data_IF_376919945179
#
_entry.id   IF_376919945179
#
_cell.length_a   1.000
_cell.length_b   1.000
_cell.length_c   1.000
_cell.angle_alpha   90.00
_cell.angle_beta   90.00
_cell.angle_gamma   90.00
#
_symmetry.space_group_name_H-M   'P 1'
#
loop_
_entity.id
_entity.type
_entity.pdbx_description
1 polymer ?
2 non-polymer ?
3 non-polymer ?
4 water ?
#
# COMPACT_ATOMS: atom_id res chain seq x y z
N UNK A 1 -20.60 10.14 -10.13
CA UNK A 1 -19.47 10.83 -9.47
C UNK A 1 -18.24 9.94 -9.46
N UNK A 2 -17.07 10.55 -9.61
CA UNK A 2 -15.82 9.89 -9.28
C UNK A 2 -15.81 9.50 -7.81
N UNK A 3 -15.33 8.31 -7.54
CA UNK A 3 -15.16 7.80 -6.20
C UNK A 3 -13.69 7.89 -5.83
N UNK A 4 -13.38 8.78 -4.89
CA UNK A 4 -12.02 9.00 -4.44
C UNK A 4 -11.83 8.71 -2.95
N UNK A 5 -12.91 8.39 -2.25
CA UNK A 5 -12.85 8.27 -0.78
C UNK A 5 -12.69 6.82 -0.37
N UNK A 6 -11.82 6.11 -1.08
CA UNK A 6 -11.55 4.70 -0.78
C UNK A 6 -10.05 4.46 -0.74
N UNK A 7 -9.58 3.87 0.37
CA UNK A 7 -8.19 3.49 0.53
C UNK A 7 -8.11 1.98 0.42
N UNK A 8 -6.90 1.44 0.35
CA UNK A 8 -6.74 -0.01 0.32
C UNK A 8 -5.53 -0.48 1.09
N UNK A 9 -5.65 -1.71 1.61
CA UNK A 9 -4.61 -2.35 2.38
C UNK A 9 -4.54 -3.78 1.86
N UNK A 10 -3.35 -4.26 1.54
CA UNK A 10 -3.21 -5.65 1.14
C UNK A 10 -3.30 -6.56 2.36
N UNK A 11 -4.12 -7.61 2.27
CA UNK A 11 -4.29 -8.52 3.40
C UNK A 11 -3.01 -9.32 3.70
N UNK A 12 -2.93 -9.72 4.98
CA UNK A 12 -1.99 -10.72 5.51
C UNK A 12 -0.55 -10.18 5.53
N UNK A 13 -0.43 -8.89 5.77
CA UNK A 13 0.89 -8.26 5.88
C UNK A 13 1.57 -8.69 7.17
N UNK A 14 2.81 -9.13 7.06
CA UNK A 14 3.52 -9.71 8.20
C UNK A 14 4.69 -8.85 8.67
N UNK A 15 4.82 -7.65 8.14
CA UNK A 15 5.91 -6.77 8.58
C UNK A 15 5.65 -6.13 9.93
N UNK A 16 6.71 -5.67 10.58
CA UNK A 16 6.56 -5.00 11.87
C UNK A 16 6.21 -3.53 11.72
N UNK A 17 6.62 -2.93 10.60
CA UNK A 17 6.31 -1.51 10.34
C UNK A 17 4.85 -1.34 9.95
N UNK A 18 4.09 -0.51 10.69
CA UNK A 18 2.67 -0.35 10.29
C UNK A 18 2.48 0.09 8.84
N UNK A 19 1.55 -0.58 8.17
CA UNK A 19 1.25 -0.29 6.78
C UNK A 19 0.60 1.06 6.64
N UNK A 20 1.10 1.87 5.71
CA UNK A 20 0.49 3.16 5.41
C UNK A 20 -0.76 3.00 4.55
N UNK A 21 -1.84 3.65 4.98
CA UNK A 21 -3.14 3.53 4.35
C UNK A 21 -3.43 4.71 3.43
N UNK A 22 -3.02 5.90 3.87
CA UNK A 22 -3.34 7.12 3.15
C UNK A 22 -3.47 8.33 4.06
N UNK A 23 -3.98 9.43 3.53
CA UNK A 23 -3.93 10.72 4.23
C UNK A 23 -5.29 11.41 4.12
N UNK A 24 -5.82 11.88 5.25
CA UNK A 24 -6.98 12.75 5.26
C UNK A 24 -6.54 14.19 5.10
N UNK A 25 -7.30 14.98 4.35
CA UNK A 25 -6.95 16.37 4.17
C UNK A 25 -8.16 17.22 3.87
N UNK A 26 -8.26 18.34 4.58
CA UNK A 26 -9.27 19.35 4.31
C UNK A 26 -8.61 20.58 3.71
N UNK A 27 -9.22 21.19 2.70
CA UNK A 27 -8.56 22.35 2.09
C UNK A 27 -8.78 23.61 2.95
N UNK A 28 -9.37 23.45 4.13
CA UNK A 28 -9.34 24.50 5.17
C UNK A 28 -7.98 24.54 5.88
N UNK A 29 -7.24 23.43 5.80
CA UNK A 29 -5.96 23.25 6.46
C UNK A 29 -4.85 24.10 5.82
N UNK A 30 -4.36 25.08 6.57
CA UNK A 30 -3.34 26.02 6.09
C UNK A 30 -1.92 25.55 6.43
N UNK A 31 -1.81 24.37 7.03
CA UNK A 31 -0.52 23.80 7.35
C UNK A 31 0.06 24.35 8.65
N UNK A 32 -0.76 25.07 9.40
CA UNK A 32 -0.30 25.71 10.64
C UNK A 32 -0.71 24.92 11.88
N UNK A 33 -1.21 23.72 11.68
CA UNK A 33 -1.55 22.85 12.79
C UNK A 33 -2.77 23.23 13.58
N UNK A 34 -3.62 24.09 13.04
CA UNK A 34 -4.82 24.50 13.78
C UNK A 34 -5.99 23.52 13.62
N UNK A 35 -5.86 22.57 12.68
CA UNK A 35 -6.85 21.52 12.46
C UNK A 35 -6.39 20.19 13.04
N UNK A 36 -7.34 19.45 13.57
CA UNK A 36 -7.14 18.11 14.13
C UNK A 36 -7.96 17.14 13.28
N UNK A 37 -7.34 16.08 12.75
CA UNK A 37 -8.06 15.05 11.99
C UNK A 37 -8.36 13.87 12.88
N UNK A 38 -9.63 13.43 12.94
CA UNK A 38 -9.98 12.29 13.77
C UNK A 38 -10.78 11.25 12.99
N UNK A 39 -10.63 9.99 13.40
CA UNK A 39 -11.33 8.86 12.78
C UNK A 39 -12.35 8.30 13.73
N UNK A 40 -13.43 7.76 13.17
CA UNK A 40 -14.34 6.91 13.92
C UNK A 40 -14.90 5.87 12.95
N UNK A 41 -15.61 4.89 13.51
CA UNK A 41 -16.18 3.81 12.72
C UNK A 41 -15.36 2.56 12.85
N UNK A 42 -15.51 1.70 11.86
CA UNK A 42 -14.98 0.34 11.92
C UNK A 42 -13.47 0.31 11.95
N UNK A 43 -12.93 -0.23 13.03
CA UNK A 43 -11.50 -0.34 13.24
C UNK A 43 -10.81 0.91 13.78
N UNK A 44 -11.58 1.96 14.05
CA UNK A 44 -10.98 3.25 14.40
C UNK A 44 -10.29 3.23 15.77
N UNK A 45 -9.08 3.80 15.81
CA UNK A 45 -8.26 3.92 17.02
C UNK A 45 -7.81 2.57 17.59
N UNK A 46 -7.95 1.50 16.81
CA UNK A 46 -7.41 0.18 17.18
C UNK A 46 -6.64 -0.39 15.98
N UNK A 47 -7.38 -0.89 14.99
CA UNK A 47 -6.81 -1.34 13.72
C UNK A 47 -6.23 -0.19 12.93
N UNK A 48 -7.00 0.89 12.79
CA UNK A 48 -6.53 2.07 12.09
C UNK A 48 -6.29 3.23 13.04
N UNK A 49 -5.11 3.80 12.92
CA UNK A 49 -4.71 4.94 13.73
C UNK A 49 -4.41 6.11 12.80
N UNK A 50 -4.48 7.31 13.34
CA UNK A 50 -4.24 8.51 12.54
C UNK A 50 -3.33 9.44 13.32
N UNK A 51 -2.48 10.13 12.58
CA UNK A 51 -1.74 11.26 13.09
C UNK A 51 -2.69 12.46 13.00
N UNK A 52 -3.10 12.98 14.14
CA UNK A 52 -4.09 14.05 14.19
C UNK A 52 -3.65 15.31 13.48
N UNK A 53 -2.33 15.52 13.38
CA UNK A 53 -1.82 16.73 12.76
C UNK A 53 -1.73 16.62 11.23
N UNK A 54 -1.26 15.48 10.75
CA UNK A 54 -1.01 15.31 9.32
C UNK A 54 -2.12 14.61 8.56
N UNK A 55 -3.01 13.93 9.28
CA UNK A 55 -4.04 13.14 8.63
C UNK A 55 -3.59 11.76 8.14
N UNK A 56 -2.32 11.42 8.39
CA UNK A 56 -1.78 10.13 7.92
C UNK A 56 -2.34 8.98 8.72
N UNK A 57 -2.82 7.96 8.01
CA UNK A 57 -3.45 6.79 8.60
C UNK A 57 -2.57 5.57 8.43
N UNK A 58 -2.40 4.79 9.48
CA UNK A 58 -1.73 3.49 9.37
C UNK A 58 -2.61 2.35 9.89
N UNK A 59 -2.35 1.16 9.39
CA UNK A 59 -2.95 -0.08 9.91
C UNK A 59 -1.98 -0.72 10.87
N UNK A 60 -2.46 -1.16 12.03
CA UNK A 60 -1.57 -1.57 13.13
C UNK A 60 -1.42 -3.06 13.31
N UNK A 61 -2.12 -3.84 12.50
CA UNK A 61 -2.01 -5.28 12.61
C UNK A 61 -2.28 -5.95 11.27
N UNK A 62 -1.85 -7.20 11.18
CA UNK A 62 -2.12 -8.05 10.03
C UNK A 62 -3.63 -8.21 9.84
N UNK A 63 -4.12 -7.99 8.61
CA UNK A 63 -5.54 -8.11 8.36
C UNK A 63 -5.87 -9.26 7.39
N UNK A 64 -7.06 -9.82 7.58
CA UNK A 64 -7.54 -10.99 6.82
C UNK A 64 -8.82 -10.61 6.07
N UNK A 65 -8.74 -10.50 4.74
CA UNK A 65 -9.91 -10.18 3.93
C UNK A 65 -11.09 -11.11 4.18
N UNK A 66 -10.78 -12.39 4.42
CA UNK A 66 -11.82 -13.37 4.62
C UNK A 66 -12.46 -13.22 6.00
N UNK A 67 -11.86 -12.44 6.91
CA UNK A 67 -12.53 -12.09 8.16
C UNK A 67 -13.39 -10.83 7.98
N UNK A 68 -12.83 -9.81 7.34
CA UNK A 68 -13.59 -8.61 7.01
C UNK A 68 -12.96 -7.94 5.79
N UNK A 69 -13.79 -7.69 4.77
CA UNK A 69 -13.28 -7.29 3.47
C UNK A 69 -13.20 -5.78 3.28
N UNK A 70 -13.99 -5.05 4.08
CA UNK A 70 -14.12 -3.60 3.99
C UNK A 70 -14.32 -3.02 5.37
N UNK A 71 -13.80 -1.81 5.59
CA UNK A 71 -14.06 -1.04 6.80
C UNK A 71 -14.61 0.31 6.39
N UNK A 72 -15.72 0.68 7.01
CA UNK A 72 -16.36 1.97 6.77
C UNK A 72 -16.11 2.87 7.98
N UNK A 73 -15.54 4.04 7.70
CA UNK A 73 -15.10 4.99 8.74
C UNK A 73 -15.67 6.38 8.45
N UNK A 74 -15.56 7.26 9.43
CA UNK A 74 -15.94 8.67 9.28
C UNK A 74 -14.71 9.49 9.57
N UNK A 75 -14.46 10.47 8.70
CA UNK A 75 -13.45 11.48 8.92
C UNK A 75 -14.07 12.76 9.48
N UNK A 76 -13.41 13.36 10.47
CA UNK A 76 -13.76 14.68 10.95
C UNK A 76 -12.53 15.56 10.97
N UNK A 77 -12.75 16.84 10.68
CA UNK A 77 -11.71 17.84 10.84
C UNK A 77 -12.17 18.84 11.89
N UNK A 78 -11.46 18.89 13.00
CA UNK A 78 -11.87 19.70 14.15
C UNK A 78 -10.93 20.87 14.36
N UNK A 79 -11.46 22.00 14.84
CA UNK A 79 -10.59 23.07 15.34
C UNK A 79 -9.83 22.54 16.55
N UNK A 80 -8.50 22.62 16.54
CA UNK A 80 -7.70 22.06 17.63
C UNK A 80 -8.06 22.70 18.98
N UNK A 81 -8.27 24.00 18.98
CA UNK A 81 -8.61 24.71 20.22
C UNK A 81 -9.99 24.38 20.80
N UNK A 82 -11.03 24.40 19.96
CA UNK A 82 -12.41 24.27 20.42
C UNK A 82 -12.96 22.84 20.33
N UNK A 83 -12.28 21.97 19.58
CA UNK A 83 -12.79 20.63 19.25
C UNK A 83 -14.08 20.65 18.43
N UNK A 84 -14.41 21.78 17.83
CA UNK A 84 -15.61 21.89 17.01
C UNK A 84 -15.28 21.72 15.53
N UNK A 85 -16.21 21.16 14.75
CA UNK A 85 -15.87 20.84 13.35
C UNK A 85 -15.64 22.05 12.47
N UNK A 86 -14.70 21.94 11.53
CA UNK A 86 -14.50 22.93 10.50
C UNK A 86 -14.85 22.39 9.11
N UNK A 87 -15.28 21.13 9.07
CA UNK A 87 -15.84 20.49 7.87
C UNK A 87 -17.03 19.66 8.26
N UNK A 88 -17.98 19.45 7.34
CA UNK A 88 -18.93 18.38 7.62
C UNK A 88 -18.18 17.05 7.68
N UNK A 89 -18.62 16.12 8.52
CA UNK A 89 -18.00 14.80 8.55
C UNK A 89 -18.14 14.16 7.18
N UNK A 90 -17.22 13.26 6.88
CA UNK A 90 -17.28 12.52 5.61
C UNK A 90 -16.96 11.03 5.78
N UNK A 91 -17.80 10.19 5.18
CA UNK A 91 -17.58 8.75 5.20
C UNK A 91 -16.43 8.40 4.25
N UNK A 92 -15.70 7.34 4.55
CA UNK A 92 -14.74 6.75 3.62
C UNK A 92 -14.58 5.28 3.94
N UNK A 93 -13.95 4.56 3.02
CA UNK A 93 -13.86 3.11 3.08
C UNK A 93 -12.41 2.70 2.94
N UNK A 94 -12.02 1.69 3.72
CA UNK A 94 -10.73 1.04 3.57
C UNK A 94 -11.03 -0.36 3.08
N UNK A 95 -10.64 -0.64 1.83
CA UNK A 95 -10.81 -1.95 1.21
C UNK A 95 -9.62 -2.87 1.51
N UNK A 96 -9.90 -4.12 1.88
CA UNK A 96 -8.84 -5.08 2.16
C UNK A 96 -8.64 -5.91 0.87
N UNK A 97 -7.48 -5.76 0.25
CA UNK A 97 -7.24 -6.44 -1.03
C UNK A 97 -6.90 -7.89 -0.82
N UNK A 98 -7.44 -8.72 -1.70
CA UNK A 98 -7.29 -10.16 -1.65
C UNK A 98 -5.91 -10.67 -2.07
N UNK A 99 -5.40 -11.67 -1.35
CA UNK A 99 -4.36 -12.54 -1.90
C UNK A 99 -4.95 -13.95 -1.98
N UNK A 100 -4.33 -14.80 -2.78
CA UNK A 100 -4.76 -16.20 -2.86
C UNK A 100 -4.17 -17.01 -1.72
N UNK A 101 -4.87 -17.01 -0.58
CA UNK A 101 -4.38 -17.74 0.58
C UNK A 101 -5.37 -18.78 1.10
N UNK A 102 -6.36 -19.14 0.28
CA UNK A 102 -7.27 -20.22 0.62
C UNK A 102 -7.33 -21.24 -0.50
N UNK A 103 -7.23 -22.50 -0.14
CA UNK A 103 -7.30 -23.55 -1.14
C UNK A 103 -8.76 -23.97 -1.35
N UNK A 104 -9.08 -24.42 -2.57
CA UNK A 104 -10.39 -25.01 -2.81
C UNK A 104 -10.67 -26.17 -1.84
N UNK A 105 -11.90 -26.26 -1.39
CA UNK A 105 -12.31 -27.29 -0.44
C UNK A 105 -13.60 -27.96 -0.89
N UNK A 106 -13.63 -29.28 -0.81
CA UNK A 106 -14.85 -30.02 -1.08
C UNK A 106 -15.56 -30.29 0.24
N UNK A 107 -16.31 -29.31 0.73
CA UNK A 107 -16.89 -29.37 2.06
C UNK A 107 -17.96 -30.46 2.20
N UNK A 108 -18.60 -30.83 1.09
CA UNK A 108 -19.64 -31.87 1.13
C UNK A 108 -19.11 -33.24 0.70
N UNK A 109 -17.81 -33.34 0.45
CA UNK A 109 -17.18 -34.59 0.04
C UNK A 109 -16.85 -35.48 1.22
N UNK A 110 -16.47 -36.73 0.95
CA UNK A 110 -16.42 -37.35 -0.37
C UNK A 110 -17.80 -37.67 -0.93
N UNK A 111 -17.81 -38.27 -2.12
CA UNK A 111 -19.05 -38.49 -2.82
C UNK A 111 -19.25 -39.95 -3.14
N UNK A 112 -20.52 -40.33 -3.20
CA UNK A 112 -20.92 -41.60 -3.75
C UNK A 112 -21.99 -41.36 -4.82
N UNK A 113 -22.01 -42.22 -5.83
CA UNK A 113 -22.96 -42.09 -6.92
C UNK A 113 -23.17 -43.41 -7.65
N UNK A 114 -24.31 -43.55 -8.31
CA UNK A 114 -24.54 -44.68 -9.19
C UNK A 114 -24.78 -44.23 -10.62
N UNK A 115 -24.41 -45.08 -11.57
CA UNK A 115 -24.74 -44.83 -12.98
C UNK A 115 -25.02 -46.15 -13.64
N UNK A 116 -26.00 -46.19 -14.56
CA UNK A 116 -26.26 -47.52 -15.15
C UNK A 116 -25.09 -48.06 -15.98
N UNK A 117 -24.88 -49.37 -15.93
CA UNK A 117 -23.92 -50.01 -16.81
C UNK A 117 -24.38 -49.82 -18.25
N UNK A 118 -23.47 -49.97 -19.21
CA UNK A 118 -23.83 -49.92 -20.63
C UNK A 118 -24.55 -48.61 -20.95
N UNK A 119 -23.98 -47.50 -20.46
CA UNK A 119 -24.49 -46.16 -20.72
C UNK A 119 -23.77 -45.53 -21.90
N UNK A 120 -24.44 -44.59 -22.60
CA UNK A 120 -23.77 -43.78 -23.61
C UNK A 120 -22.60 -43.01 -23.03
N UNK A 121 -21.52 -42.85 -23.80
CA UNK A 121 -20.43 -41.99 -23.40
C UNK A 121 -21.00 -40.62 -23.10
N UNK A 122 -20.58 -40.04 -21.98
CA UNK A 122 -21.02 -38.70 -21.60
C UNK A 122 -22.24 -38.64 -20.71
N UNK A 123 -22.61 -39.76 -20.11
CA UNK A 123 -23.71 -39.83 -19.17
C UNK A 123 -23.30 -39.22 -17.83
N UNK A 124 -24.12 -38.33 -17.30
CA UNK A 124 -23.81 -37.65 -16.04
C UNK A 124 -23.90 -38.61 -14.86
N UNK A 125 -22.89 -38.55 -14.00
CA UNK A 125 -22.80 -39.42 -12.84
C UNK A 125 -23.12 -38.64 -11.58
N UNK A 126 -22.37 -37.56 -11.35
CA UNK A 126 -22.58 -36.73 -10.17
C UNK A 126 -21.86 -35.40 -10.42
N UNK A 127 -22.33 -34.35 -9.75
CA UNK A 127 -21.65 -33.05 -9.81
C UNK A 127 -20.97 -32.79 -8.50
N UNK A 128 -19.66 -32.57 -8.56
CA UNK A 128 -18.89 -32.22 -7.36
C UNK A 128 -18.67 -30.69 -7.35
N UNK A 129 -18.56 -30.14 -6.14
CA UNK A 129 -18.40 -28.70 -5.99
C UNK A 129 -17.37 -28.37 -4.92
N UNK A 130 -16.36 -27.62 -5.32
CA UNK A 130 -15.37 -27.10 -4.38
C UNK A 130 -15.67 -25.62 -4.17
N UNK A 131 -15.55 -25.18 -2.93
CA UNK A 131 -15.65 -23.77 -2.61
C UNK A 131 -14.27 -23.21 -2.33
N UNK A 132 -14.13 -21.91 -2.56
CA UNK A 132 -12.84 -21.24 -2.38
C UNK A 132 -13.12 -19.90 -1.70
N UNK A 133 -12.59 -19.72 -0.51
CA UNK A 133 -12.93 -18.57 0.33
C UNK A 133 -12.35 -17.25 -0.16
N UNK A 134 -11.47 -17.29 -1.16
CA UNK A 134 -10.91 -16.04 -1.67
C UNK A 134 -11.93 -15.25 -2.51
N UNK A 135 -11.50 -14.11 -3.03
CA UNK A 135 -12.41 -13.16 -3.68
C UNK A 135 -12.80 -13.59 -5.10
N UNK A 136 -14.09 -13.86 -5.32
CA UNK A 136 -14.51 -14.26 -6.66
C UNK A 136 -14.72 -13.08 -7.62
N UNK A 137 -14.82 -11.87 -7.08
CA UNK A 137 -15.33 -10.75 -7.88
C UNK A 137 -14.31 -10.22 -8.89
N UNK A 138 -13.03 -10.44 -8.62
CA UNK A 138 -11.99 -10.15 -9.62
C UNK A 138 -10.87 -11.15 -9.51
N UNK A 139 -10.23 -11.42 -10.64
CA UNK A 139 -9.11 -12.33 -10.65
C UNK A 139 -9.58 -13.77 -10.51
N UNK A 140 -8.61 -14.66 -10.39
CA UNK A 140 -8.86 -16.09 -10.43
C UNK A 140 -8.51 -16.80 -9.12
N UNK A 141 -8.31 -16.04 -8.06
CA UNK A 141 -7.93 -16.62 -6.78
C UNK A 141 -9.00 -17.56 -6.23
N UNK A 142 -10.24 -17.42 -6.72
CA UNK A 142 -11.33 -18.30 -6.30
C UNK A 142 -12.10 -18.90 -7.47
N UNK A 143 -11.46 -18.95 -8.63
CA UNK A 143 -12.05 -19.53 -9.82
C UNK A 143 -11.38 -20.86 -10.09
N UNK A 144 -12.13 -21.95 -9.95
CA UNK A 144 -11.49 -23.25 -9.93
C UNK A 144 -11.74 -24.06 -11.21
N UNK A 145 -10.76 -24.90 -11.53
CA UNK A 145 -10.85 -25.88 -12.60
C UNK A 145 -10.79 -27.28 -11.98
N UNK A 146 -11.68 -28.15 -12.44
CA UNK A 146 -11.75 -29.54 -11.98
C UNK A 146 -10.98 -30.47 -12.91
N UNK A 147 -10.30 -31.43 -12.31
CA UNK A 147 -9.61 -32.46 -13.08
C UNK A 147 -9.71 -33.80 -12.36
N UNK A 148 -9.53 -34.88 -13.10
CA UNK A 148 -9.48 -36.22 -12.51
C UNK A 148 -8.03 -36.67 -12.38
N UNK A 149 -7.62 -36.91 -11.14
CA UNK A 149 -6.26 -37.34 -10.84
C UNK A 149 -6.15 -38.85 -10.98
N UNK A 150 -7.19 -39.54 -10.52
CA UNK A 150 -7.27 -41.00 -10.66
C UNK A 150 -8.66 -41.37 -11.16
N UNK A 151 -8.73 -42.14 -12.24
CA UNK A 151 -10.03 -42.52 -12.75
C UNK A 151 -10.20 -42.36 -14.25
N UNK A 152 -9.31 -41.63 -14.91
CA UNK A 152 -9.21 -41.75 -16.36
C UNK A 152 -8.73 -43.18 -16.66
N UNK A 153 -9.15 -43.76 -17.80
CA UNK A 153 -10.01 -43.30 -18.87
C UNK A 153 -11.48 -43.66 -18.68
N UNK A 154 -11.85 -44.14 -17.51
CA UNK A 154 -13.20 -44.62 -17.31
C UNK A 154 -14.21 -43.49 -17.17
N UNK A 155 -13.77 -42.37 -16.60
CA UNK A 155 -14.65 -41.20 -16.37
C UNK A 155 -13.95 -39.93 -16.77
N UNK A 156 -14.75 -38.87 -16.96
CA UNK A 156 -14.24 -37.54 -17.25
C UNK A 156 -14.91 -36.55 -16.31
N UNK A 157 -14.35 -35.36 -16.18
CA UNK A 157 -15.03 -34.31 -15.40
C UNK A 157 -15.05 -33.02 -16.21
N UNK A 158 -16.18 -32.34 -16.22
CA UNK A 158 -16.29 -31.06 -16.89
C UNK A 158 -15.44 -30.06 -16.10
N UNK A 159 -14.47 -29.43 -16.77
CA UNK A 159 -13.50 -28.64 -16.02
C UNK A 159 -14.06 -27.42 -15.25
N UNK A 160 -15.15 -26.81 -15.69
CA UNK A 160 -15.69 -25.65 -15.01
C UNK A 160 -16.83 -25.99 -14.04
N UNK A 161 -17.62 -27.00 -14.37
CA UNK A 161 -18.83 -27.30 -13.59
C UNK A 161 -18.69 -28.46 -12.62
N UNK A 162 -17.65 -29.26 -12.78
CA UNK A 162 -17.44 -30.40 -11.91
C UNK A 162 -18.40 -31.58 -12.15
N UNK A 163 -19.06 -31.59 -13.30
CA UNK A 163 -19.95 -32.73 -13.62
C UNK A 163 -19.09 -33.91 -14.11
N UNK A 164 -19.15 -35.01 -13.36
CA UNK A 164 -18.43 -36.22 -13.72
C UNK A 164 -19.31 -37.03 -14.68
N UNK A 165 -18.71 -37.52 -15.74
CA UNK A 165 -19.42 -38.27 -16.79
C UNK A 165 -18.70 -39.57 -17.14
N UNK A 166 -19.45 -40.54 -17.64
CA UNK A 166 -18.85 -41.75 -18.18
C UNK A 166 -18.03 -41.41 -19.43
N UNK A 167 -16.92 -42.10 -19.61
CA UNK A 167 -16.02 -41.81 -20.73
C UNK A 167 -15.83 -43.02 -21.65
N UNK A 168 -16.07 -44.21 -21.13
CA UNK A 168 -15.93 -45.42 -21.94
C UNK A 168 -17.27 -46.08 -22.17
N UNK A 169 -17.48 -46.63 -23.38
CA UNK A 169 -18.76 -47.28 -23.66
C UNK A 169 -18.77 -48.73 -23.16
N UNK A 170 -19.96 -49.30 -23.02
CA UNK A 170 -20.10 -50.72 -22.76
C UNK A 170 -19.49 -51.15 -21.43
N UNK A 171 -19.58 -50.29 -20.41
CA UNK A 171 -19.16 -50.69 -19.08
C UNK A 171 -20.05 -51.81 -18.58
N UNK A 172 -19.41 -52.86 -18.08
CA UNK A 172 -20.09 -54.10 -17.72
C UNK A 172 -20.05 -54.34 -16.21
N UNK A 173 -21.21 -54.23 -15.58
CA UNK A 173 -21.35 -54.42 -14.14
C UNK A 173 -20.78 -55.75 -13.68
N UNK A 174 -20.98 -56.81 -14.48
CA UNK A 174 -20.51 -58.14 -14.09
C UNK A 174 -18.98 -58.21 -14.08
N UNK A 175 -18.36 -57.45 -14.97
CA UNK A 175 -16.91 -57.37 -15.07
C UNK A 175 -16.30 -56.57 -13.91
N UNK A 176 -16.90 -55.41 -13.62
CA UNK A 176 -16.46 -54.55 -12.52
C UNK A 176 -17.57 -53.55 -12.19
N UNK A 177 -18.05 -53.52 -10.95
CA UNK A 177 -19.22 -52.72 -10.62
C UNK A 177 -18.97 -51.53 -9.71
N UNK A 178 -17.70 -51.21 -9.44
CA UNK A 178 -17.35 -50.06 -8.61
C UNK A 178 -16.04 -49.46 -9.05
N UNK A 179 -16.00 -48.12 -9.12
CA UNK A 179 -14.80 -47.36 -9.47
C UNK A 179 -14.56 -46.29 -8.40
N UNK A 180 -13.31 -46.09 -8.04
CA UNK A 180 -12.95 -45.05 -7.08
C UNK A 180 -12.20 -43.94 -7.82
N UNK A 181 -12.79 -42.74 -7.86
CA UNK A 181 -12.17 -41.59 -8.52
C UNK A 181 -11.59 -40.63 -7.52
N UNK A 182 -10.49 -39.99 -7.90
CA UNK A 182 -9.97 -38.84 -7.16
C UNK A 182 -10.08 -37.60 -8.05
N UNK A 183 -10.74 -36.57 -7.54
CA UNK A 183 -10.98 -35.32 -8.27
C UNK A 183 -10.19 -34.20 -7.59
N UNK A 184 -9.56 -33.35 -8.39
CA UNK A 184 -8.91 -32.14 -7.93
C UNK A 184 -9.64 -30.89 -8.39
N UNK A 185 -9.67 -29.89 -7.51
CA UNK A 185 -10.07 -28.54 -7.85
C UNK A 185 -8.87 -27.63 -7.61
N UNK A 186 -8.52 -26.82 -8.61
CA UNK A 186 -7.37 -25.95 -8.54
C UNK A 186 -7.78 -24.52 -8.89
N UNK A 187 -7.41 -23.55 -8.07
CA UNK A 187 -7.77 -22.17 -8.35
C UNK A 187 -6.74 -21.57 -9.33
N UNK A 188 -6.82 -20.26 -9.54
CA UNK A 188 -6.09 -19.59 -10.61
C UNK A 188 -6.34 -20.35 -11.92
N UNK A 189 -7.60 -20.75 -12.11
CA UNK A 189 -8.09 -21.57 -13.24
C UNK A 189 -7.09 -22.64 -13.65
N UNK A 190 -6.51 -23.29 -12.64
CA UNK A 190 -5.69 -24.46 -12.86
C UNK A 190 -4.27 -24.14 -13.29
N UNK A 191 -3.96 -22.84 -13.39
CA UNK A 191 -2.62 -22.40 -13.80
C UNK A 191 -1.60 -22.64 -12.71
N UNK A 192 -0.33 -22.68 -13.11
CA UNK A 192 0.79 -22.85 -12.20
C UNK A 192 0.75 -21.82 -11.07
N UNK A 193 0.89 -22.30 -9.84
CA UNK A 193 0.86 -21.44 -8.67
C UNK A 193 -0.50 -21.47 -8.01
N UNK A 194 -1.48 -22.07 -8.68
CA UNK A 194 -2.79 -22.27 -8.11
C UNK A 194 -2.73 -23.19 -6.90
N UNK A 195 -3.60 -22.94 -5.93
CA UNK A 195 -3.78 -23.82 -4.78
C UNK A 195 -4.82 -24.87 -5.13
N UNK A 196 -4.77 -26.04 -4.48
CA UNK A 196 -5.66 -27.15 -4.85
C UNK A 196 -6.25 -27.87 -3.65
N UNK A 197 -7.33 -28.59 -3.90
CA UNK A 197 -7.99 -29.44 -2.93
C UNK A 197 -8.48 -30.66 -3.69
N UNK A 198 -8.71 -31.76 -2.98
CA UNK A 198 -9.15 -32.98 -3.63
C UNK A 198 -10.29 -33.62 -2.90
N UNK A 199 -11.00 -34.50 -3.60
CA UNK A 199 -12.01 -35.34 -2.96
C UNK A 199 -12.04 -36.66 -3.71
N UNK A 200 -12.78 -37.61 -3.19
CA UNK A 200 -12.92 -38.89 -3.87
C UNK A 200 -14.37 -39.13 -4.20
N UNK A 201 -14.60 -40.00 -5.20
CA UNK A 201 -15.94 -40.31 -5.66
C UNK A 201 -16.00 -41.81 -5.86
N UNK A 202 -16.91 -42.47 -5.16
CA UNK A 202 -17.10 -43.91 -5.32
C UNK A 202 -18.32 -44.15 -6.19
N UNK A 203 -18.09 -44.68 -7.38
CA UNK A 203 -19.15 -44.85 -8.37
C UNK A 203 -19.52 -46.31 -8.48
N UNK A 204 -20.81 -46.58 -8.33
CA UNK A 204 -21.34 -47.93 -8.46
C UNK A 204 -22.08 -48.06 -9.79
N UNK A 205 -21.84 -49.16 -10.51
CA UNK A 205 -22.63 -49.45 -11.70
C UNK A 205 -23.94 -50.18 -11.36
N UNK A 206 -25.05 -49.66 -11.87
CA UNK A 206 -26.38 -50.16 -11.58
C UNK A 206 -27.04 -50.77 -12.79
N UNK A 207 -28.24 -51.30 -12.60
CA UNK A 207 -29.13 -51.56 -13.73
C UNK A 207 -29.54 -50.26 -14.43
N UNK B 1 -13.44 22.02 2.17
CA UNK B 1 -13.85 20.74 1.53
C UNK B 1 -12.79 19.66 1.75
N UNK B 2 -13.26 18.43 1.85
CA UNK B 2 -12.34 17.31 1.85
C UNK B 2 -11.68 17.15 0.50
N UNK B 3 -10.41 16.81 0.52
CA UNK B 3 -9.64 16.50 -0.68
C UNK B 3 -9.33 15.01 -0.68
N UNK B 4 -9.91 14.31 -1.65
CA UNK B 4 -9.78 12.87 -1.73
C UNK B 4 -9.09 12.39 -3.00
N UNK B 5 -8.93 13.24 -4.00
CA UNK B 5 -8.50 12.78 -5.34
C UNK B 5 -6.97 12.67 -5.47
N UNK B 6 -6.42 11.74 -4.70
CA UNK B 6 -4.98 11.52 -4.65
C UNK B 6 -4.69 10.03 -4.38
N UNK B 7 -3.65 9.55 -5.03
CA UNK B 7 -3.12 8.21 -4.75
C UNK B 7 -1.68 8.42 -4.34
N UNK B 8 -1.06 7.38 -3.81
CA UNK B 8 0.36 7.43 -3.51
C UNK B 8 1.04 6.14 -3.90
N UNK B 9 2.35 6.22 -4.12
CA UNK B 9 3.15 5.05 -4.33
C UNK B 9 4.53 5.26 -3.74
N UNK B 10 5.04 4.25 -3.09
CA UNK B 10 6.33 4.34 -2.42
C UNK B 10 7.52 4.47 -3.39
N UNK B 11 8.40 5.41 -3.11
CA UNK B 11 9.59 5.58 -3.93
C UNK B 11 10.61 4.45 -3.74
N UNK B 12 11.46 4.33 -4.77
CA UNK B 12 12.66 3.49 -4.75
C UNK B 12 12.38 2.00 -4.65
N UNK B 13 11.24 1.57 -5.18
CA UNK B 13 10.89 0.17 -5.26
C UNK B 13 11.81 -0.59 -6.21
N UNK B 14 12.33 -1.74 -5.77
CA UNK B 14 13.30 -2.53 -6.54
C UNK B 14 12.77 -3.88 -6.98
N UNK B 15 11.48 -4.12 -6.83
CA UNK B 15 10.89 -5.39 -7.26
C UNK B 15 10.60 -5.38 -8.75
N UNK B 16 10.25 -6.53 -9.32
CA UNK B 16 9.95 -6.61 -10.74
C UNK B 16 8.45 -6.46 -11.02
N UNK B 17 7.61 -6.81 -10.05
CA UNK B 17 6.17 -6.67 -10.20
C UNK B 17 5.78 -5.20 -10.07
N UNK B 18 5.14 -4.61 -11.10
CA UNK B 18 4.78 -3.19 -11.01
C UNK B 18 3.89 -2.88 -9.81
N UNK B 19 4.18 -1.77 -9.11
CA UNK B 19 3.41 -1.37 -7.93
C UNK B 19 2.02 -0.90 -8.32
N UNK B 20 1.05 -1.36 -7.56
CA UNK B 20 -0.32 -0.91 -7.70
C UNK B 20 -0.48 0.46 -7.06
N UNK B 21 -1.09 1.40 -7.80
CA UNK B 21 -1.24 2.78 -7.36
C UNK B 21 -2.63 3.06 -6.79
N UNK B 22 -3.64 2.56 -7.48
CA UNK B 22 -5.03 2.82 -7.15
C UNK B 22 -5.93 2.52 -8.31
N UNK B 23 -7.20 2.85 -8.13
CA UNK B 23 -8.26 2.53 -9.08
C UNK B 23 -9.08 3.77 -9.39
N UNK B 24 -9.19 4.12 -10.67
CA UNK B 24 -10.20 5.07 -11.12
C UNK B 24 -11.53 4.35 -11.11
N UNK B 25 -12.57 5.01 -10.60
CA UNK B 25 -13.89 4.41 -10.52
C UNK B 25 -14.97 5.47 -10.51
N UNK B 26 -15.93 5.31 -11.40
CA UNK B 26 -17.17 6.09 -11.39
C UNK B 26 -18.28 5.28 -10.73
N UNK B 27 -19.11 5.90 -9.89
CA UNK B 27 -20.19 5.14 -9.27
C UNK B 27 -21.34 4.85 -10.25
N UNK B 28 -21.18 5.31 -11.50
CA UNK B 28 -22.04 4.91 -12.61
C UNK B 28 -21.72 3.49 -13.09
N UNK B 29 -20.52 3.03 -12.76
CA UNK B 29 -19.98 1.76 -13.24
C UNK B 29 -20.75 0.56 -12.66
N UNK B 30 -21.42 -0.15 -13.56
CA UNK B 30 -22.21 -1.33 -13.19
C UNK B 30 -21.43 -2.64 -13.24
N UNK B 31 -20.17 -2.60 -13.64
CA UNK B 31 -19.34 -3.80 -13.66
C UNK B 31 -19.43 -4.58 -14.95
N UNK B 32 -20.10 -4.01 -15.94
CA UNK B 32 -20.33 -4.67 -17.24
C UNK B 32 -19.38 -4.20 -18.34
N UNK B 33 -18.39 -3.38 -17.99
CA UNK B 33 -17.37 -3.00 -18.94
C UNK B 33 -17.75 -1.89 -19.90
N UNK B 34 -18.90 -1.25 -19.69
CA UNK B 34 -19.36 -0.26 -20.66
C UNK B 34 -18.68 1.10 -20.49
N UNK B 35 -17.93 1.27 -19.40
CA UNK B 35 -17.14 2.49 -19.18
C UNK B 35 -15.67 2.25 -19.46
N UNK B 36 -15.09 3.14 -20.23
CA UNK B 36 -13.67 3.10 -20.54
C UNK B 36 -12.96 4.15 -19.68
N UNK B 37 -12.01 3.72 -18.86
CA UNK B 37 -11.24 4.61 -18.02
C UNK B 37 -9.94 4.99 -18.73
N UNK B 38 -9.69 6.28 -18.81
CA UNK B 38 -8.58 6.81 -19.60
C UNK B 38 -7.75 7.75 -18.74
N UNK B 39 -6.43 7.61 -18.88
CA UNK B 39 -5.46 8.37 -18.13
C UNK B 39 -4.78 9.38 -19.04
N UNK B 40 -4.59 10.61 -18.56
CA UNK B 40 -3.78 11.59 -19.29
C UNK B 40 -2.98 12.41 -18.29
N UNK B 41 -2.06 13.25 -18.78
CA UNK B 41 -1.26 14.08 -17.90
C UNK B 41 0.12 13.53 -17.57
N UNK B 42 0.68 13.99 -16.45
CA UNK B 42 2.06 13.73 -16.13
C UNK B 42 2.35 12.25 -15.87
N UNK B 43 3.22 11.68 -16.72
CA UNK B 43 3.59 10.28 -16.60
C UNK B 43 2.58 9.29 -17.20
N UNK B 44 1.48 9.80 -17.73
CA UNK B 44 0.41 8.94 -18.23
C UNK B 44 0.88 8.16 -19.45
N UNK B 45 0.65 6.84 -19.42
CA UNK B 45 0.99 5.90 -20.50
C UNK B 45 2.48 5.56 -20.54
N UNK B 46 3.28 6.18 -19.69
CA UNK B 46 4.70 5.81 -19.59
C UNK B 46 5.00 5.28 -18.20
N UNK B 47 5.12 6.19 -17.24
CA UNK B 47 5.33 5.83 -15.84
C UNK B 47 4.09 5.18 -15.24
N UNK B 48 2.92 5.75 -15.53
CA UNK B 48 1.64 5.22 -15.03
C UNK B 48 0.80 4.66 -16.17
N UNK B 49 0.39 3.40 -16.04
CA UNK B 49 -0.52 2.76 -16.99
C UNK B 49 -1.83 2.40 -16.31
N UNK B 50 -2.89 2.30 -17.12
CA UNK B 50 -4.19 1.94 -16.59
C UNK B 50 -4.82 0.79 -17.36
N UNK B 51 -5.57 -0.04 -16.64
CA UNK B 51 -6.46 -1.00 -17.26
C UNK B 51 -7.77 -0.29 -17.59
N UNK B 52 -8.11 -0.21 -18.86
CA UNK B 52 -9.24 0.63 -19.28
C UNK B 52 -10.58 0.10 -18.80
N UNK B 53 -10.62 -1.20 -18.48
CA UNK B 53 -11.84 -1.85 -18.01
C UNK B 53 -12.00 -1.71 -16.50
N UNK B 54 -10.93 -2.00 -15.76
CA UNK B 54 -11.03 -2.05 -14.30
C UNK B 54 -10.67 -0.74 -13.63
N UNK B 55 -9.96 0.12 -14.35
CA UNK B 55 -9.51 1.41 -13.79
C UNK B 55 -8.25 1.31 -12.96
N UNK B 56 -7.68 0.12 -12.86
CA UNK B 56 -6.50 -0.08 -12.02
C UNK B 56 -5.26 0.58 -12.66
N UNK B 57 -4.55 1.34 -11.85
CA UNK B 57 -3.33 2.04 -12.25
C UNK B 57 -2.11 1.36 -11.64
N UNK B 58 -1.08 1.15 -12.45
CA UNK B 58 0.22 0.67 -11.97
C UNK B 58 1.32 1.62 -12.37
N UNK B 59 2.37 1.65 -11.55
CA UNK B 59 3.61 2.36 -11.86
C UNK B 59 4.59 1.36 -12.49
N UNK B 60 5.22 1.76 -13.59
CA UNK B 60 6.02 0.85 -14.41
C UNK B 60 7.53 0.88 -14.18
N UNK B 61 8.00 1.75 -13.30
CA UNK B 61 9.43 1.88 -13.01
C UNK B 61 9.66 2.37 -11.58
N UNK B 62 10.87 2.15 -11.09
CA UNK B 62 11.34 2.70 -9.82
C UNK B 62 11.25 4.24 -9.85
N UNK B 63 10.62 4.81 -8.83
CA UNK B 63 10.44 6.25 -8.77
C UNK B 63 11.24 6.88 -7.63
N UNK B 64 11.68 8.09 -7.85
CA UNK B 64 12.47 8.85 -6.89
C UNK B 64 11.74 10.12 -6.48
N UNK B 65 11.28 10.18 -5.24
CA UNK B 65 10.55 11.34 -4.76
C UNK B 65 11.37 12.61 -4.92
N UNK B 66 12.67 12.48 -4.74
CA UNK B 66 13.53 13.63 -4.78
C UNK B 66 13.83 14.06 -6.21
N UNK B 67 13.39 13.27 -7.20
CA UNK B 67 13.42 13.72 -8.60
C UNK B 67 12.11 14.43 -8.96
N UNK B 68 10.99 13.82 -8.56
CA UNK B 68 9.69 14.45 -8.72
C UNK B 68 8.79 13.86 -7.65
N UNK B 69 8.17 14.74 -6.86
CA UNK B 69 7.52 14.33 -5.63
C UNK B 69 6.07 13.99 -5.87
N UNK B 70 5.48 14.62 -6.87
CA UNK B 70 4.16 14.19 -7.28
C UNK B 70 3.84 14.49 -8.73
N UNK B 71 2.81 13.82 -9.21
CA UNK B 71 2.39 13.89 -10.60
C UNK B 71 0.93 14.29 -10.67
N UNK B 72 0.61 15.22 -11.58
CA UNK B 72 -0.77 15.64 -11.77
C UNK B 72 -1.31 15.03 -13.06
N UNK B 73 -2.33 14.18 -12.89
CA UNK B 73 -2.96 13.48 -13.99
C UNK B 73 -4.41 13.88 -14.14
N UNK B 74 -5.03 13.41 -15.22
CA UNK B 74 -6.45 13.61 -15.46
C UNK B 74 -7.09 12.26 -15.73
N UNK B 75 -8.31 12.10 -15.21
CA UNK B 75 -9.11 10.91 -15.31
C UNK B 75 -10.31 11.20 -16.19
N UNK B 76 -10.57 10.29 -17.12
CA UNK B 76 -11.80 10.32 -17.91
C UNK B 76 -12.50 8.99 -17.80
N UNK B 77 -13.81 9.06 -17.90
CA UNK B 77 -14.69 7.91 -17.91
C UNK B 77 -15.61 8.06 -19.11
N UNK B 78 -15.37 7.28 -20.16
CA UNK B 78 -16.11 7.42 -21.41
C UNK B 78 -16.99 6.20 -21.68
N UNK B 79 -18.21 6.44 -22.15
CA UNK B 79 -19.08 5.36 -22.64
C UNK B 79 -18.42 4.67 -23.84
N UNK B 80 -18.30 3.35 -23.80
CA UNK B 80 -17.57 2.62 -24.83
C UNK B 80 -18.19 2.77 -26.22
N UNK B 81 -19.50 2.77 -26.30
CA UNK B 81 -20.17 2.88 -27.58
C UNK B 81 -19.97 4.27 -28.20
N UNK B 82 -20.38 5.30 -27.45
CA UNK B 82 -20.46 6.65 -27.98
C UNK B 82 -19.18 7.44 -27.81
N UNK B 83 -18.34 7.00 -26.87
CA UNK B 83 -17.13 7.73 -26.51
C UNK B 83 -17.45 9.06 -25.81
N UNK B 84 -18.70 9.21 -25.38
CA UNK B 84 -19.12 10.41 -24.62
C UNK B 84 -18.81 10.26 -23.13
N UNK B 85 -18.49 11.36 -22.44
CA UNK B 85 -18.16 11.20 -21.02
C UNK B 85 -19.36 10.85 -20.13
N UNK B 86 -19.17 9.89 -19.21
CA UNK B 86 -20.16 9.58 -18.19
C UNK B 86 -19.88 10.37 -16.91
N UNK B 87 -18.64 10.83 -16.77
CA UNK B 87 -18.23 11.73 -15.69
C UNK B 87 -17.49 12.92 -16.30
N UNK B 88 -17.56 14.08 -15.64
CA UNK B 88 -16.67 15.17 -16.06
C UNK B 88 -15.22 14.79 -15.79
N UNK B 89 -14.35 15.08 -16.75
CA UNK B 89 -12.94 14.84 -16.58
C UNK B 89 -12.45 15.54 -15.32
N UNK B 90 -11.61 14.84 -14.58
CA UNK B 90 -11.12 15.38 -13.31
C UNK B 90 -9.63 15.23 -13.17
N UNK B 91 -8.99 16.25 -12.61
CA UNK B 91 -7.60 16.13 -12.20
C UNK B 91 -7.51 15.20 -10.98
N UNK B 92 -6.34 14.57 -10.84
CA UNK B 92 -6.01 13.88 -9.60
C UNK B 92 -4.51 13.80 -9.49
N UNK B 93 -4.00 13.53 -8.29
CA UNK B 93 -2.55 13.54 -8.04
C UNK B 93 -2.08 12.16 -7.66
N UNK B 94 -0.91 11.76 -8.21
CA UNK B 94 -0.21 10.61 -7.69
C UNK B 94 1.02 11.11 -6.95
N UNK B 95 1.01 10.92 -5.64
CA UNK B 95 2.08 11.37 -4.75
C UNK B 95 3.14 10.28 -4.62
N UNK B 96 4.41 10.67 -4.65
CA UNK B 96 5.48 9.71 -4.45
C UNK B 96 5.83 9.74 -2.97
N UNK B 97 5.51 8.66 -2.29
CA UNK B 97 5.64 8.58 -0.84
C UNK B 97 7.10 8.38 -0.44
N UNK B 98 7.54 9.21 0.50
CA UNK B 98 8.94 9.33 0.92
C UNK B 98 9.47 8.12 1.71
N UNK B 99 10.73 7.77 1.46
CA UNK B 99 11.51 6.96 2.40
C UNK B 99 12.72 7.79 2.79
N UNK B 100 13.31 7.46 3.93
CA UNK B 100 14.49 8.16 4.38
C UNK B 100 15.75 7.65 3.68
N UNK B 101 16.04 8.19 2.50
CA UNK B 101 17.18 7.73 1.72
C UNK B 101 18.17 8.86 1.38
N UNK B 102 18.08 9.98 2.08
CA UNK B 102 19.01 11.08 1.93
C UNK B 102 19.54 11.51 3.29
N UNK B 103 20.87 11.61 3.37
CA UNK B 103 21.55 12.14 4.55
C UNK B 103 21.45 13.65 4.64
N UNK B 104 21.40 14.19 5.86
CA UNK B 104 21.58 15.63 5.98
C UNK B 104 22.91 16.04 5.39
N UNK B 105 22.94 17.16 4.68
CA UNK B 105 24.14 17.68 4.06
C UNK B 105 24.34 19.15 4.35
N UNK B 106 25.56 19.51 4.75
CA UNK B 106 25.90 20.90 4.94
C UNK B 106 26.42 21.43 3.60
N UNK B 107 25.50 21.94 2.78
CA UNK B 107 25.84 22.29 1.41
C UNK B 107 26.74 23.53 1.33
N UNK B 108 26.67 24.38 2.34
CA UNK B 108 27.48 25.61 2.37
C UNK B 108 28.77 25.44 3.19
N UNK B 109 29.01 24.26 3.73
CA UNK B 109 30.20 23.99 4.52
C UNK B 109 31.43 23.74 3.67
N UNK B 110 32.64 23.82 4.26
CA UNK B 110 32.87 24.07 5.69
C UNK B 110 32.64 25.53 6.06
N UNK B 111 32.62 25.80 7.36
CA UNK B 111 32.35 27.15 7.85
C UNK B 111 33.57 27.79 8.49
N UNK B 112 33.62 29.11 8.38
CA UNK B 112 34.56 29.93 9.14
C UNK B 112 33.78 31.05 9.79
N UNK B 113 34.20 31.47 10.97
CA UNK B 113 33.51 32.56 11.66
C UNK B 113 34.44 33.18 12.67
N UNK B 114 34.19 34.45 12.97
CA UNK B 114 34.93 35.15 14.00
C UNK B 114 34.02 35.45 15.16
N UNK B 115 34.60 35.57 16.33
CA UNK B 115 33.84 36.01 17.49
C UNK B 115 34.81 36.77 18.39
N UNK B 116 34.35 37.89 18.98
CA UNK B 116 35.29 38.62 19.84
C UNK B 116 35.73 37.78 21.06
N UNK B 117 37.01 37.85 21.39
CA UNK B 117 37.49 37.22 22.61
C UNK B 117 36.73 37.79 23.78
N UNK B 118 36.64 37.05 24.88
CA UNK B 118 35.96 37.58 26.06
C UNK B 118 34.50 37.95 25.78
N UNK B 119 33.91 37.40 24.72
CA UNK B 119 32.46 37.50 24.55
C UNK B 119 31.82 36.85 25.76
N UNK B 120 30.66 37.36 26.20
CA UNK B 120 29.90 36.63 27.22
C UNK B 120 29.46 35.26 26.73
N UNK B 121 29.23 34.35 27.67
CA UNK B 121 28.62 33.05 27.38
C UNK B 121 27.29 33.24 26.64
N UNK B 122 27.04 32.43 25.62
CA UNK B 122 25.76 32.49 24.92
C UNK B 122 25.78 33.37 23.68
N UNK B 123 26.95 33.94 23.39
CA UNK B 123 27.15 34.77 22.21
C UNK B 123 27.01 33.91 20.96
N UNK B 124 26.16 34.33 20.03
CA UNK B 124 26.04 33.61 18.77
C UNK B 124 27.29 33.80 17.91
N UNK B 125 27.77 32.70 17.33
CA UNK B 125 29.01 32.67 16.54
C UNK B 125 28.69 32.54 15.05
N UNK B 126 27.94 31.50 14.71
CA UNK B 126 27.51 31.24 13.34
C UNK B 126 26.34 30.25 13.36
N UNK B 127 25.50 30.29 12.34
CA UNK B 127 24.43 29.32 12.16
C UNK B 127 24.84 28.41 11.02
N UNK B 128 24.92 27.12 11.30
CA UNK B 128 25.14 26.13 10.25
C UNK B 128 23.81 25.52 9.84
N UNK B 129 23.70 25.13 8.57
CA UNK B 129 22.44 24.60 8.09
C UNK B 129 22.66 23.34 7.29
N UNK B 130 22.07 22.24 7.77
CA UNK B 130 22.06 21.00 7.04
C UNK B 130 20.74 20.94 6.29
N UNK B 131 20.80 20.54 5.04
CA UNK B 131 19.59 20.32 4.27
C UNK B 131 19.39 18.82 4.12
N UNK B 132 18.14 18.39 4.20
CA UNK B 132 17.80 16.97 4.07
C UNK B 132 16.73 16.89 3.00
N UNK B 133 17.06 16.25 1.90
CA UNK B 133 16.18 16.20 0.73
C UNK B 133 14.91 15.38 0.90
N UNK B 134 14.76 14.66 2.00
CA UNK B 134 13.57 13.87 2.20
C UNK B 134 12.38 14.75 2.64
N UNK B 135 11.25 14.12 2.99
CA UNK B 135 9.99 14.83 3.17
C UNK B 135 9.82 15.27 4.62
N UNK B 136 9.89 16.58 4.87
CA UNK B 136 9.79 17.04 6.27
C UNK B 136 8.38 16.90 6.88
N UNK B 137 7.37 16.61 6.06
CA UNK B 137 6.00 16.46 6.55
C UNK B 137 5.58 15.00 6.80
N UNK B 138 6.44 14.04 6.47
CA UNK B 138 6.11 12.62 6.70
C UNK B 138 7.15 11.92 7.57
N UNK B 139 6.74 11.60 8.79
CA UNK B 139 7.64 11.03 9.76
C UNK B 139 8.77 12.00 10.01
N UNK B 140 9.93 11.47 10.40
CA UNK B 140 11.05 12.29 10.81
C UNK B 140 12.25 12.20 9.85
N UNK B 141 12.00 11.68 8.66
CA UNK B 141 13.06 11.44 7.69
C UNK B 141 13.85 12.68 7.32
N UNK B 142 13.24 13.85 7.48
CA UNK B 142 13.92 15.11 7.22
C UNK B 142 13.86 16.06 8.41
N UNK B 143 13.64 15.53 9.61
CA UNK B 143 13.63 16.31 10.83
C UNK B 143 14.95 16.07 11.53
N UNK B 144 15.79 17.11 11.55
CA UNK B 144 17.19 16.96 11.92
C UNK B 144 17.49 17.57 13.29
N UNK B 145 18.46 16.97 13.97
CA UNK B 145 18.96 17.48 15.23
C UNK B 145 20.45 17.73 15.06
N UNK B 146 20.89 18.90 15.53
CA UNK B 146 22.27 19.32 15.47
C UNK B 146 22.98 18.97 16.77
N UNK B 147 24.23 18.54 16.68
CA UNK B 147 25.02 18.33 17.88
C UNK B 147 26.49 18.64 17.60
N UNK B 148 27.25 18.90 18.64
CA UNK B 148 28.69 19.13 18.48
C UNK B 148 29.42 17.82 18.77
N UNK B 149 30.12 17.27 17.78
CA UNK B 149 30.89 16.05 18.01
C UNK B 149 32.22 16.35 18.66
N UNK B 150 32.82 17.47 18.25
CA UNK B 150 34.08 17.94 18.82
C UNK B 150 34.00 19.44 19.02
N UNK B 151 34.12 19.88 20.27
CA UNK B 151 34.03 21.29 20.58
C UNK B 151 33.32 21.61 21.89
N UNK B 152 32.60 20.64 22.44
CA UNK B 152 32.15 20.79 23.80
C UNK B 152 33.40 20.66 24.66
N UNK B 153 33.50 21.40 25.76
CA UNK B 153 32.55 22.35 26.37
C UNK B 153 32.78 23.81 26.01
N UNK B 154 33.51 24.07 24.95
CA UNK B 154 33.89 25.44 24.62
C UNK B 154 32.79 26.16 23.87
N UNK B 155 31.94 25.39 23.19
CA UNK B 155 30.83 25.92 22.39
C UNK B 155 29.62 25.02 22.56
N UNK B 156 28.45 25.57 22.26
CA UNK B 156 27.21 24.82 22.26
C UNK B 156 26.56 25.00 20.91
N UNK B 157 25.62 24.12 20.57
CA UNK B 157 24.81 24.30 19.35
C UNK B 157 23.35 24.02 19.68
N UNK B 158 22.48 24.90 19.22
CA UNK B 158 21.04 24.69 19.37
C UNK B 158 20.60 23.50 18.54
N UNK B 159 19.96 22.52 19.17
CA UNK B 159 19.68 21.26 18.48
C UNK B 159 18.77 21.36 17.25
N UNK B 160 17.91 22.36 17.18
CA UNK B 160 16.96 22.43 16.07
C UNK B 160 17.33 23.46 15.03
N UNK B 161 18.16 24.44 15.41
CA UNK B 161 18.42 25.60 14.59
C UNK B 161 19.83 25.64 14.01
N UNK B 162 20.76 24.89 14.61
CA UNK B 162 22.13 24.92 14.13
C UNK B 162 22.93 26.15 14.50
N UNK B 163 22.42 26.98 15.41
CA UNK B 163 23.18 28.14 15.84
C UNK B 163 24.21 27.74 16.89
N UNK B 164 25.47 28.03 16.58
CA UNK B 164 26.58 27.80 17.49
C UNK B 164 26.80 29.01 18.37
N UNK B 165 26.94 28.75 19.67
CA UNK B 165 27.17 29.83 20.62
C UNK B 165 28.39 29.54 21.48
N UNK B 166 29.03 30.60 21.94
CA UNK B 166 30.12 30.48 22.92
C UNK B 166 29.60 29.87 24.23
N UNK B 167 30.45 29.08 24.89
CA UNK B 167 30.05 28.43 26.15
C UNK B 167 30.99 28.75 27.31
N UNK B 168 32.17 29.30 27.02
CA UNK B 168 33.10 29.63 28.10
C UNK B 168 33.39 31.11 28.12
N UNK B 169 33.33 31.71 29.32
CA UNK B 169 33.61 33.13 29.42
C UNK B 169 35.11 33.37 29.42
N UNK B 170 35.52 34.59 29.14
CA UNK B 170 36.92 34.98 29.29
C UNK B 170 37.93 34.18 28.43
N UNK B 171 37.53 33.85 27.20
CA UNK B 171 38.46 33.28 26.26
C UNK B 171 39.57 34.27 25.96
N UNK B 172 40.79 33.79 25.94
CA UNK B 172 41.96 34.62 25.72
C UNK B 172 42.62 34.25 24.40
N UNK B 173 42.62 35.16 23.47
CA UNK B 173 43.24 34.89 22.20
C UNK B 173 44.70 34.59 22.30
N UNK B 174 45.37 35.18 23.28
CA UNK B 174 46.81 34.96 23.45
C UNK B 174 47.09 33.52 23.83
N UNK B 175 46.17 32.92 24.56
CA UNK B 175 46.35 31.55 25.01
C UNK B 175 45.95 30.60 23.87
N UNK B 176 44.86 30.91 23.21
CA UNK B 176 44.40 30.09 22.08
C UNK B 176 43.46 30.91 21.20
N UNK B 177 43.84 31.13 19.94
CA UNK B 177 43.13 32.09 19.10
C UNK B 177 42.16 31.43 18.12
N UNK B 178 42.18 30.11 18.02
CA UNK B 178 41.35 29.42 17.03
C UNK B 178 40.82 28.08 17.56
N UNK B 179 39.59 27.74 17.17
CA UNK B 179 38.97 26.48 17.56
C UNK B 179 38.43 25.79 16.32
N UNK B 180 38.65 24.49 16.22
CA UNK B 180 38.15 23.71 15.09
C UNK B 180 37.08 22.74 15.58
N UNK B 181 35.84 23.01 15.20
CA UNK B 181 34.69 22.26 15.67
C UNK B 181 34.21 21.30 14.60
N UNK B 182 33.63 20.20 15.04
CA UNK B 182 32.87 19.31 14.17
C UNK B 182 31.43 19.26 14.63
N UNK B 183 30.54 19.57 13.70
CA UNK B 183 29.11 19.63 13.93
C UNK B 183 28.45 18.48 13.18
N UNK B 184 27.54 17.79 13.85
CA UNK B 184 26.72 16.75 13.21
C UNK B 184 25.25 17.19 13.07
N UNK B 185 24.64 16.76 11.98
CA UNK B 185 23.20 16.88 11.78
C UNK B 185 22.63 15.47 11.55
N UNK B 186 21.62 15.08 12.30
CA UNK B 186 21.09 13.71 12.21
C UNK B 186 19.60 13.71 12.08
N UNK B 187 19.08 12.98 11.09
CA UNK B 187 17.64 12.97 10.87
C UNK B 187 17.00 11.93 11.79
N UNK B 188 15.72 11.65 11.56
CA UNK B 188 14.93 10.88 12.53
C UNK B 188 15.07 11.51 13.92
N UNK B 189 15.13 12.84 13.93
CA UNK B 189 15.37 13.66 15.12
C UNK B 189 16.40 13.04 16.06
N UNK B 190 17.51 12.62 15.46
CA UNK B 190 18.66 12.17 16.21
C UNK B 190 18.50 10.77 16.78
N UNK B 191 17.37 10.13 16.50
CA UNK B 191 17.11 8.80 17.03
C UNK B 191 17.98 7.78 16.32
N UNK B 192 18.19 6.64 16.99
CA UNK B 192 18.97 5.56 16.41
C UNK B 192 18.37 5.13 15.08
N UNK B 193 19.21 5.00 14.06
CA UNK B 193 18.76 4.63 12.72
C UNK B 193 18.68 5.83 11.80
N UNK B 194 18.79 7.03 12.37
CA UNK B 194 18.79 8.22 11.57
C UNK B 194 20.07 8.30 10.77
N UNK B 195 19.99 8.93 9.60
CA UNK B 195 21.17 9.23 8.78
C UNK B 195 21.79 10.57 9.21
N UNK B 196 23.11 10.70 9.05
CA UNK B 196 23.81 11.90 9.53
C UNK B 196 24.77 12.49 8.51
N UNK B 197 25.09 13.77 8.70
CA UNK B 197 26.08 14.49 7.92
C UNK B 197 26.88 15.35 8.88
N UNK B 198 28.07 15.76 8.47
CA UNK B 198 28.91 16.60 9.35
C UNK B 198 29.59 17.71 8.59
N UNK B 199 30.01 18.72 9.33
CA UNK B 199 30.77 19.82 8.78
C UNK B 199 31.76 20.30 9.82
N UNK B 200 32.76 21.04 9.36
CA UNK B 200 33.77 21.65 10.22
C UNK B 200 33.44 23.10 10.40
N UNK B 201 33.79 23.63 11.58
CA UNK B 201 33.69 25.06 11.82
C UNK B 201 34.97 25.55 12.45
N UNK B 202 35.63 26.48 11.76
CA UNK B 202 36.84 27.13 12.26
C UNK B 202 36.46 28.48 12.84
N UNK B 203 36.58 28.58 14.17
CA UNK B 203 36.23 29.79 14.90
C UNK B 203 37.51 30.50 15.28
N UNK B 204 37.64 31.74 14.82
CA UNK B 204 38.77 32.58 15.16
C UNK B 204 38.34 33.64 16.17
N UNK B 205 39.12 33.79 17.24
CA UNK B 205 38.84 34.83 18.22
C UNK B 205 39.41 36.16 17.72
N UNK B 206 38.56 37.18 17.64
CA UNK B 206 38.95 38.48 17.17
C UNK B 206 39.16 39.41 18.36
N UNK B 207 40.04 40.40 18.20
CA UNK B 207 40.28 41.37 19.27
C UNK B 207 39.23 42.47 19.20
X LIG C 1 -6.84 -14.23 4.26
X LIG D 1 -7.67 -14.22 0.38
X LIG E 1 -7.97 -19.61 -3.51
X LIG F 1 13.31 10.23 0.21
X LIG G 1 14.83 9.06 -3.33
X LIG H 1 16.89 12.05 5.57
X LIG I 1 33.64 20.16 6.03
X LIG I 1 33.63 18.81 6.45
X LIG I 1 32.87 20.33 4.73
X LIG I 1 33.50 19.60 3.69
X LIG I 1 31.42 19.88 4.89
X LIG I 1 30.79 19.85 3.62
X LIG I 1 33.18 20.78 6.80
X LIG I 1 34.66 20.49 5.90
X LIG I 1 34.19 18.72 7.26
X LIG I 1 32.87 21.39 4.48
X LIG I 1 33.47 18.64 3.90
X LIG I 1 31.38 18.89 5.34
X LIG I 1 30.89 20.57 5.54
X LIG I 1 29.87 19.54 3.72
#
# INVERSE_FOLDING_TARGET
>A
SWVWNQFFVLEEYMGSDPLYVGKLHSDVDKGDGSIKYILSGEGASSIFIIDENTGDIHATKRLDREEQAYYTLRAQALDRLTNKPVEPESEFVIKIQDINDNEPKFLDGPYTAGVPEMSPVGTSVVQVTATDADDPTYGNSARVVYSILQGQPYFSVEPKTGVIKTALPNMDREAKDQYLLVIQAKDMVGQNGGLSGTTSVTVTLTD
>B
SWVWNQFFVLEEYMGSDPLYVGKLHSDVDKGDGSIKYILSGEGASSIFIIDENTGDIHATKRLDREEQAYYTLRAQALDRLTNKPVEPESEFVIKIQDINDNEPKFLDGPYTAGVPEMSPVGTSVVQVTATDADDPTYGNSARVVYSILQGQPYFSVEPKTGVIKTALPNMDREAKDQYLLVIQAKDMVGQNGGLSGTTSVTVTLTD
>C hetero
1 CA CA
>D hetero
1 CA CA
>E hetero
1 CA CA
>F hetero
1 CA CA
>G hetero
1 CA CA
>H hetero
1 CA CA
>I hetero
1 GOL C1 O1 C2 O2 C3 O3 H11 H12 HO1 H2 HO2 H31 H32 HO3
#
